data_IF_817672140590
#
_entry.id   IF_817672140590
#
_cell.length_a   1.000
_cell.length_b   1.000
_cell.length_c   1.000
_cell.angle_alpha   90.00
_cell.angle_beta   90.00
_cell.angle_gamma   90.00
#
_symmetry.space_group_name_H-M   'P 1'
#
loop_
_entity.id
_entity.type
_entity.pdbx_description
1 polymer ?
#
# COMPACT_ATOMS: atom_id res chain seq x y z
N UNK A 1 -9.45 5.00 -27.28
CA UNK A 1 -9.09 4.13 -25.69
C UNK A 1 -7.34 4.45 -25.68
N UNK A 2 -6.78 4.33 -27.39
CA UNK A 2 -5.64 3.76 -27.38
C UNK A 2 -4.61 5.40 -27.69
N UNK A 3 -5.35 5.93 -28.57
CA UNK A 3 -4.71 7.56 -27.95
C UNK A 3 -4.12 8.25 -26.99
N UNK A 4 -5.01 8.20 -25.89
CA UNK A 4 -4.34 8.84 -24.63
C UNK A 4 -2.90 7.85 -23.73
N UNK A 5 -2.81 6.70 -24.73
CA UNK A 5 -1.18 6.30 -24.68
C UNK A 5 -0.38 7.18 -24.80
N UNK A 6 -0.36 7.72 -25.64
CA UNK A 6 0.73 7.90 -26.50
C UNK A 6 1.55 9.46 -25.84
N UNK A 7 0.53 9.83 -24.74
CA UNK A 7 1.41 11.55 -23.89
C UNK A 7 1.07 11.19 -22.29
N UNK A 8 0.92 10.25 -22.03
CA UNK A 8 0.59 10.22 -21.07
C UNK A 8 2.40 9.76 -20.05
N UNK A 9 2.59 10.58 -18.76
CA UNK A 9 4.07 10.07 -18.48
C UNK A 9 3.01 8.19 -17.91
N UNK A 10 4.29 7.32 -17.71
CA UNK A 10 3.89 6.13 -16.96
C UNK A 10 3.75 6.68 -15.61
N UNK A 11 3.80 7.01 -15.16
CA UNK A 11 3.55 7.93 -13.45
C UNK A 11 2.11 7.76 -13.58
N UNK A 12 1.43 8.75 -14.42
CA UNK A 12 -0.02 8.58 -14.58
C UNK A 12 -0.70 8.07 -15.11
N UNK A 13 -0.23 7.42 -15.60
CA UNK A 13 -0.51 5.52 -16.14
C UNK A 13 -0.62 4.59 -14.92
N UNK A 14 0.42 4.50 -14.31
CA UNK A 14 -0.06 4.23 -12.75
C UNK A 14 -0.54 4.36 -11.52
N UNK A 15 -0.64 6.02 -11.62
CA UNK A 15 -1.70 6.15 -10.80
C UNK A 15 -3.42 6.15 -11.06
N UNK A 16 -3.64 6.33 -12.49
CA UNK A 16 -5.05 5.78 -12.67
C UNK A 16 -5.20 4.18 -12.83
N UNK A 17 -4.31 3.37 -12.79
CA UNK A 17 -4.76 1.99 -12.94
C UNK A 17 -4.44 1.54 -11.50
N UNK A 18 -3.79 2.53 -10.51
CA UNK A 18 -4.12 2.03 -8.69
C UNK A 18 -5.09 2.71 -8.44
N UNK A 19 -5.53 3.81 -8.80
CA UNK A 19 -6.68 4.32 -8.48
C UNK A 19 -8.15 3.58 -8.91
N UNK A 20 -8.20 2.99 -10.18
CA UNK A 20 -9.01 2.16 -10.47
C UNK A 20 -9.22 0.96 -9.80
N UNK A 21 -8.20 0.08 -9.86
CA UNK A 21 -8.16 -1.07 -9.01
C UNK A 21 -8.51 -0.87 -6.98
N UNK A 22 -8.45 0.29 -6.39
CA UNK A 22 -8.62 0.46 -5.26
C UNK A 22 -10.13 1.10 -5.12
N UNK A 23 -10.72 1.78 -6.41
CA UNK A 23 -11.73 1.73 -6.32
C UNK A 23 -12.66 0.41 -6.31
N UNK A 24 -12.10 -0.15 -7.06
CA UNK A 24 -13.03 -1.84 -7.70
C UNK A 24 -12.85 -2.50 -6.18
N UNK A 25 -12.07 -2.53 -5.37
CA UNK A 25 -12.14 -2.95 -3.83
C UNK A 25 -12.73 -2.29 -2.94
N UNK A 26 -13.39 -1.27 -3.28
CA UNK A 26 -14.29 -0.47 -2.25
C UNK A 26 -13.57 0.64 -1.59
N UNK A 27 -11.47 0.60 -1.51
CA UNK A 27 -10.98 1.51 -1.08
C UNK A 27 -11.34 2.85 -1.30
N UNK A 28 -11.17 3.35 0.07
CA UNK A 28 -12.08 5.17 0.00
C UNK A 28 -10.63 5.85 0.67
N UNK A 29 -9.47 5.69 1.16
CA UNK A 29 -8.82 6.22 1.35
C UNK A 29 -7.75 7.51 0.29
N UNK A 30 -7.10 8.45 0.78
CA UNK A 30 -6.65 9.29 0.08
C UNK A 30 -5.43 8.98 -0.55
N UNK A 31 -5.04 8.95 -1.87
CA UNK A 31 -3.83 9.08 -2.95
C UNK A 31 -3.28 9.99 -3.04
N UNK A 32 -1.82 10.41 -2.75
CA UNK A 32 -0.91 11.51 -2.63
C UNK A 32 0.01 10.94 -3.75
N UNK A 33 0.59 11.93 -4.53
CA UNK A 33 2.05 11.66 -5.00
C UNK A 33 3.26 12.40 -3.82
N UNK A 34 4.09 11.32 -3.97
CA UNK A 34 4.66 11.54 -2.84
C UNK A 34 6.23 12.57 -3.53
N UNK A 35 6.15 13.03 -4.77
CA UNK A 35 7.08 14.04 -5.41
C UNK A 35 6.08 15.57 -5.35
N UNK A 36 4.86 15.67 -4.93
CA UNK A 36 4.38 16.91 -4.49
C UNK A 36 4.57 17.17 -2.89
N UNK A 37 5.46 16.34 -2.33
CA UNK A 37 5.52 16.79 -1.09
C UNK A 37 6.77 16.72 -0.34
N UNK A 38 7.15 17.87 0.48
CA UNK A 38 8.45 17.91 1.07
C UNK A 38 9.00 17.03 1.96
N UNK A 39 10.32 16.22 1.24
CA UNK A 39 10.88 14.99 2.03
C UNK A 39 12.56 15.40 1.84
N UNK A 40 13.19 14.52 3.20
CA UNK A 40 14.64 14.39 2.77
C UNK A 40 15.18 13.50 1.71
N UNK A 41 16.11 13.90 1.01
CA UNK A 41 16.37 12.46 0.47
C UNK A 41 17.17 11.38 1.03
N UNK A 42 17.30 11.20 1.91
CA UNK A 42 17.41 9.60 2.07
C UNK A 42 16.67 8.77 2.50
N UNK A 43 16.65 7.51 2.57
CA UNK A 43 15.85 6.60 2.24
C UNK A 43 14.99 6.37 3.20
N UNK A 44 15.06 5.84 4.30
CA UNK A 44 14.51 5.88 5.59
C UNK A 44 13.92 7.20 6.16
N UNK A 45 14.56 8.47 6.12
CA UNK A 45 14.23 9.77 6.83
C UNK A 45 13.16 10.25 5.70
N UNK A 46 13.33 10.01 4.50
CA UNK A 46 12.56 9.67 2.93
C UNK A 46 10.72 9.47 3.47
N UNK A 47 11.13 8.07 3.61
CA UNK A 47 10.07 7.32 4.06
C UNK A 47 9.24 8.01 5.41
N UNK A 48 10.03 8.26 6.05
CA UNK A 48 9.37 8.83 7.60
C UNK A 48 8.44 10.25 7.72
N UNK A 49 9.57 10.91 6.71
CA UNK A 49 8.80 12.46 5.95
C UNK A 49 7.16 12.00 5.51
N UNK A 50 7.52 11.37 4.19
CA UNK A 50 5.80 10.94 3.70
C UNK A 50 4.88 10.52 4.48
N UNK A 51 5.53 9.53 6.17
CA UNK A 51 4.22 9.69 6.28
C UNK A 51 3.98 10.48 7.38
N UNK A 52 4.33 11.25 7.92
CA UNK A 52 4.51 12.46 9.17
C UNK A 52 3.63 13.41 7.99
N UNK A 53 3.76 13.89 6.55
CA UNK A 53 3.31 15.08 5.80
C UNK A 53 1.89 14.40 5.93
N UNK A 54 1.38 13.26 5.23
CA UNK A 54 0.14 12.66 5.32
C UNK A 54 -0.42 12.65 7.03
N UNK A 55 0.46 13.20 7.81
CA UNK A 55 -0.62 12.93 9.39
C UNK A 55 -1.05 11.34 9.39
N UNK A 56 -0.22 10.81 9.20
CA UNK A 56 0.00 9.13 9.43
C UNK A 56 0.49 8.59 10.90
N UNK A 57 0.11 7.95 11.64
CA UNK A 57 0.74 7.47 13.28
C UNK A 57 0.90 6.30 12.99
N UNK A 58 0.56 5.33 11.81
CA UNK A 58 1.50 4.09 11.21
C UNK A 58 1.99 4.30 9.79
N UNK A 59 3.06 3.21 9.49
CA UNK A 59 3.73 3.15 8.35
C UNK A 59 3.92 1.61 8.16
N UNK A 60 2.87 1.47 6.91
CA UNK A 60 2.56 -0.24 6.65
C UNK A 60 4.13 -0.76 6.09
N UNK A 61 5.11 -1.44 6.44
CA UNK A 61 5.91 -2.17 6.09
C UNK A 61 5.95 -3.80 5.50
N UNK A 62 5.86 -4.09 4.63
CA UNK A 62 5.85 -5.23 3.69
C UNK A 62 7.68 -5.85 4.50
N UNK A 63 7.49 -7.44 4.36
CA UNK A 63 8.57 -8.01 4.96
C UNK A 63 9.72 -7.69 3.58
N UNK A 64 9.64 -7.74 2.55
CA UNK A 64 10.99 -6.70 2.09
C UNK A 64 11.58 -5.49 2.83
N UNK A 65 10.84 -4.84 2.84
CA UNK A 65 11.47 -3.42 3.46
C UNK A 65 12.21 -3.42 4.43
N UNK A 66 11.22 -4.35 5.29
CA UNK A 66 11.64 -4.67 7.32
C UNK A 66 12.98 -5.28 7.11
N UNK A 67 13.57 -5.63 5.95
CA UNK A 67 15.22 -6.08 6.19
C UNK A 67 15.94 -5.16 5.88
N UNK A 68 15.47 -3.55 5.87
CA UNK A 68 16.50 -2.58 5.13
C UNK A 68 16.00 -1.10 5.64
N UNK A 69 14.46 -1.62 7.05
CA UNK A 69 14.37 -0.51 7.90
C UNK A 69 15.05 -0.08 8.26
N UNK A 70 15.29 1.42 8.66
CA UNK A 70 16.07 1.83 9.84
C UNK A 70 14.88 3.02 10.45
N UNK A 71 14.71 2.68 12.06
CA UNK A 71 13.32 2.85 12.45
C UNK A 71 13.69 4.40 12.97
N UNK A 72 14.27 5.01 13.28
CA UNK A 72 14.93 5.61 13.86
C UNK A 72 14.17 6.97 14.00
N UNK A 73 14.02 7.47 12.74
CA UNK A 73 13.62 8.18 11.89
C UNK A 73 12.44 8.53 11.76
N UNK A 74 11.34 7.76 11.63
CA UNK A 74 10.10 7.31 12.41
C UNK A 74 9.66 7.61 13.90
N UNK A 75 10.60 6.89 14.47
CA UNK A 75 10.29 7.09 16.19
C UNK A 75 10.67 8.41 16.00
N UNK A 76 11.61 9.57 15.65
CA UNK A 76 12.02 11.02 15.77
C UNK A 76 10.69 12.18 15.24
N UNK A 77 9.43 11.17 14.42
CA UNK A 77 8.62 11.60 14.11
C UNK A 77 7.26 10.87 14.36
N UNK A 78 7.02 10.21 15.52
CA UNK A 78 6.52 9.41 15.88
C UNK A 78 6.00 9.13 15.50
N UNK A 79 6.20 8.61 14.63
CA UNK A 79 5.39 7.28 13.19
C UNK A 79 5.62 5.58 14.07
N UNK A 80 5.16 5.12 13.69
CA UNK A 80 5.01 3.77 14.13
C UNK A 80 4.75 2.45 12.96
N UNK A 81 5.81 1.48 12.72
CA UNK A 81 6.34 1.06 11.87
C UNK A 81 5.18 -0.11 12.26
N UNK A 82 4.22 -0.59 10.76
CA UNK A 82 3.58 -1.40 11.00
C UNK A 82 3.65 -2.56 10.39
N UNK A 83 4.19 -3.95 10.42
CA UNK A 83 4.75 -4.66 9.79
C UNK A 83 3.66 -5.57 9.11
N UNK A 84 3.64 -5.99 8.02
CA UNK A 84 2.79 -6.14 6.93
C UNK A 84 3.22 -7.58 6.41
N UNK A 85 2.32 -8.76 6.09
CA UNK A 85 2.78 -10.00 5.61
C UNK A 85 2.04 -10.40 4.36
N UNK A 86 2.02 -10.52 3.53
CA UNK A 86 0.87 -11.10 2.47
C UNK A 86 0.64 -12.38 2.68
N UNK A 87 -1.25 -12.61 2.77
CA UNK A 87 -1.64 -14.05 2.90
C UNK A 87 -1.00 -14.79 2.00
N UNK A 88 -1.07 -15.74 2.39
CA UNK A 88 -0.72 -17.05 0.52
C UNK A 88 -2.05 -18.05 0.39
N UNK A 89 -3.29 -17.97 1.39
CA UNK A 89 -4.28 -18.61 1.56
C UNK A 89 -5.43 -18.06 0.93
N UNK A 90 -5.94 -19.09 0.41
CA UNK A 90 -7.43 -18.94 -0.35
C UNK A 90 -7.16 -18.16 -1.68
N UNK A 91 -8.04 -16.57 -1.61
CA UNK A 91 -7.92 -16.03 -3.03
C UNK A 91 -6.89 -15.42 -2.97
N UNK A 92 -5.42 -15.79 -2.15
CA UNK A 92 -3.81 -14.83 -1.74
C UNK A 92 -3.23 -15.86 -2.20
N UNK A 93 -3.66 -17.13 -2.78
CA UNK A 93 -2.34 -17.94 -2.91
C UNK A 93 -1.80 -17.72 -4.38
N UNK A 94 -0.38 -17.95 -4.29
CA UNK A 94 0.58 -17.34 -4.73
C UNK A 94 0.57 -15.26 -5.01
N UNK A 95 0.24 -15.35 -4.12
CA UNK A 95 0.25 -13.97 -3.94
C UNK A 95 1.39 -12.81 -4.47
N UNK A 96 2.38 -13.52 -3.76
CA UNK A 96 3.34 -13.48 -3.55
C UNK A 96 4.56 -13.69 -5.04
N UNK A 97 4.01 -14.22 -5.88
CA UNK A 97 4.80 -14.65 -6.95
C UNK A 97 3.46 -13.82 -8.50
N UNK A 98 2.45 -13.77 -8.09
CA UNK A 98 1.39 -13.38 -9.15
C UNK A 98 1.61 -11.58 -9.08
N UNK A 99 1.06 -11.48 -10.14
CA UNK A 99 0.10 -10.12 -10.22
C UNK A 99 -1.23 -9.73 -9.36
N UNK A 100 -1.50 -8.65 -8.64
CA UNK A 100 -2.60 -8.13 -8.07
C UNK A 100 -3.75 -8.85 -8.90
N UNK A 101 -3.71 -8.64 -10.27
CA UNK A 101 -4.59 -9.16 -11.06
C UNK A 101 -5.36 -10.08 -11.35
N UNK A 102 -4.32 -11.01 -10.89
CA UNK A 102 -5.00 -12.58 -10.87
C UNK A 102 -6.15 -13.20 -9.81
N UNK A 103 -5.97 -12.98 -8.79
CA UNK A 103 -7.20 -13.30 -7.77
C UNK A 103 -8.20 -12.37 -8.30
N UNK A 104 -8.02 -11.17 -8.34
CA UNK A 104 -9.48 -10.81 -9.39
C UNK A 104 -10.13 -10.83 -10.48
N UNK A 105 -9.26 -11.62 -11.51
CA UNK A 105 -9.87 -12.73 -12.68
C UNK A 105 -10.53 -13.79 -12.48
N UNK A 106 -9.61 -14.49 -11.12
CA UNK A 106 -10.09 -15.60 -11.15
C UNK A 106 -10.74 -16.00 -10.00
N UNK A 107 -11.02 -15.16 -8.66
CA UNK A 107 -12.36 -14.99 -7.69
C UNK A 107 -13.55 -14.21 -7.91
N UNK A 108 -13.13 -12.99 -8.51
CA UNK A 108 -13.99 -11.79 -8.96
C UNK A 108 -13.50 -10.54 -8.04
N UNK A 109 -13.93 -9.77 -8.43
CA UNK A 109 -14.02 -8.35 -7.56
C UNK A 109 -14.73 -8.58 -6.58
N UNK A 110 -15.93 -8.73 -5.56
CA UNK A 110 -16.68 -9.32 -4.37
C UNK A 110 -15.49 -9.84 -3.70
N UNK A 111 -14.83 -11.23 -4.33
CA UNK A 111 -14.62 -11.77 -3.21
C UNK A 111 -13.11 -11.48 -2.67
N UNK A 112 -12.59 -10.14 -3.98
CA UNK A 112 -10.80 -10.14 -3.39
C UNK A 112 -11.58 -8.88 -2.39
N UNK A 113 -12.48 -8.21 -2.89
CA UNK A 113 -12.72 -7.01 -1.53
C UNK A 113 -13.44 -7.62 -0.65
N UNK A 114 -14.10 -9.11 -0.38
CA UNK A 114 -13.79 -9.35 0.88
C UNK A 114 -12.78 -9.60 2.04
N UNK A 115 -11.99 -10.08 1.25
CA UNK A 115 -10.66 -10.57 1.54
C UNK A 115 -9.58 -9.99 2.23
N UNK A 116 -9.64 -9.02 1.44
CA UNK A 116 -9.24 -7.53 1.77
C UNK A 116 -9.66 -6.76 3.00
N UNK A 117 -11.17 -7.02 3.31
CA UNK A 117 -11.60 -6.25 4.50
C UNK A 117 -11.43 -7.05 5.97
N UNK A 118 -11.21 -8.39 5.41
CA UNK A 118 -10.97 -9.94 6.42
C UNK A 118 -9.58 -9.59 7.12
N UNK A 119 -8.56 -9.33 6.04
CA UNK A 119 -7.31 -9.07 6.40
C UNK A 119 -7.12 -7.81 7.39
N UNK A 120 -8.29 -6.46 6.70
CA UNK A 120 -7.76 -5.32 7.63
C UNK A 120 -8.43 -5.42 9.05
N UNK A 121 -9.60 -6.03 8.99
CA UNK A 121 -10.26 -6.38 10.28
C UNK A 121 -8.84 -7.26 11.07
N UNK A 122 -8.56 -8.40 10.94
CA UNK A 122 -7.37 -9.04 11.28
C UNK A 122 -6.06 -7.77 12.08
N UNK A 123 -5.91 -7.31 11.59
CA UNK A 123 -4.06 -6.24 12.07
C UNK A 123 -5.19 -5.44 13.15
N UNK A 124 -6.26 -5.08 12.70
CA UNK A 124 -6.92 -3.70 13.45
C UNK A 124 -7.03 -4.59 15.17
N UNK A 125 -7.68 -5.81 15.12
CA UNK A 125 -7.54 -6.47 16.34
C UNK A 125 -6.38 -6.74 16.75
N UNK A 126 -4.92 -6.96 16.18
CA UNK A 126 -3.67 -7.16 17.17
C UNK A 126 -3.04 -5.85 17.62
N UNK A 127 -3.63 -4.30 16.81
CA UNK A 127 -2.50 -3.29 17.11
C UNK A 127 -3.74 -2.85 18.10
N UNK A 128 -4.78 -3.19 18.63
CA UNK A 128 -5.96 -2.60 19.35
C UNK A 128 -5.58 -3.26 20.89
N UNK A 129 -4.91 -4.13 20.99
CA UNK A 129 -4.51 -5.26 22.01
C UNK A 129 -3.56 -5.40 22.65
N UNK A 130 -2.14 -4.46 22.32
CA UNK A 130 -1.17 -3.83 22.72
C UNK A 130 -1.30 -2.72 23.05
#
# INVERSE_FOLDING_TARGET
MLHRLETARLADLAEESTRLLLRLLGWRGRIQRSSCLATRSERAERLADLSAATGARGSLCGTGGMRYLVTGPFEALGVSIVPFVTPNTGVWRDAREMSSLRPLMAAGIAAVADAVRTVAAGHQQTMGSA
#
